data_IF_085645477511
#
_entry.id   IF_085645477511
#
_cell.length_a   1.000
_cell.length_b   1.000
_cell.length_c   1.000
_cell.angle_alpha   90.00
_cell.angle_beta   90.00
_cell.angle_gamma   90.00
#
_symmetry.space_group_name_H-M   'P 1'
#
loop_
_entity.id
_entity.type
_entity.pdbx_description
1 polymer ?
#
# COMPACT_ATOMS: atom_id res chain seq x y z
N UNK A 1 12.75 7.11 -8.56
CA UNK A 1 11.42 7.56 -7.09
C UNK A 1 11.80 6.67 -6.37
N UNK A 2 12.17 6.69 -5.07
CA UNK A 2 12.71 5.53 -3.92
C UNK A 2 11.00 4.12 -3.88
N UNK A 3 9.94 4.34 -3.99
CA UNK A 3 9.04 3.48 -3.72
C UNK A 3 8.12 3.49 -5.48
N UNK A 4 8.66 1.91 -5.31
CA UNK A 4 7.72 1.10 -7.17
C UNK A 4 6.77 0.68 -6.99
N UNK A 5 6.71 0.09 -8.32
CA UNK A 5 5.31 -1.08 -7.88
C UNK A 5 6.02 -2.05 -7.87
N UNK A 6 6.55 -2.62 -8.20
CA UNK A 6 7.89 -3.40 -7.99
C UNK A 6 7.95 -3.72 -5.90
N UNK A 7 8.65 -2.58 -5.99
CA UNK A 7 8.91 -2.85 -4.69
C UNK A 7 7.22 -2.96 -3.50
N UNK A 8 6.20 -2.61 -4.13
CA UNK A 8 5.42 -2.34 -3.28
C UNK A 8 4.87 -4.28 -3.59
N UNK A 9 4.91 -4.71 -5.06
CA UNK A 9 4.13 -6.20 -5.12
C UNK A 9 5.19 -7.40 -4.13
N UNK A 10 6.40 -7.17 -3.74
CA UNK A 10 7.45 -7.69 -2.92
C UNK A 10 7.02 -7.68 -1.57
N UNK A 11 6.64 -6.33 -1.28
CA UNK A 11 6.08 -5.94 0.07
C UNK A 11 4.61 -6.80 0.19
N UNK A 12 3.91 -6.79 -0.43
CA UNK A 12 2.47 -6.94 -0.22
C UNK A 12 2.75 -8.76 -0.64
N UNK A 13 4.04 -9.77 -1.26
CA UNK A 13 3.85 -10.97 -1.31
C UNK A 13 5.08 -11.76 -0.02
N UNK A 14 5.70 -10.44 0.35
CA UNK A 14 6.12 -11.03 1.90
C UNK A 14 5.25 -10.16 3.43
N UNK A 15 4.12 -9.73 3.30
CA UNK A 15 3.11 -9.34 3.83
C UNK A 15 2.43 -10.89 4.59
N UNK A 16 2.20 -11.15 5.44
CA UNK A 16 1.63 -12.55 6.44
C UNK A 16 0.32 -12.49 5.50
N UNK A 17 0.40 -14.13 5.37
CA UNK A 17 -0.93 -14.65 4.86
C UNK A 17 -2.37 -13.60 5.25
N UNK A 18 -2.33 -14.15 6.38
CA UNK A 18 -3.79 -13.25 7.03
C UNK A 18 -4.17 -12.05 6.64
N UNK A 19 -3.04 -11.46 6.94
CA UNK A 19 -3.30 -10.07 6.30
C UNK A 19 -3.65 -9.80 5.37
N UNK A 20 -2.91 -10.58 4.04
CA UNK A 20 -3.48 -10.69 2.87
C UNK A 20 -5.01 -10.87 2.12
N UNK A 21 -5.17 -12.25 2.98
CA UNK A 21 -6.41 -12.55 3.18
C UNK A 21 -7.34 -11.89 3.55
N UNK A 22 -7.12 -10.90 4.45
CA UNK A 22 -8.44 -9.92 5.09
C UNK A 22 -8.18 -8.78 4.38
N UNK A 23 -7.60 -7.78 3.85
CA UNK A 23 -7.20 -6.72 3.10
C UNK A 23 -7.72 -7.21 1.93
N UNK A 24 -7.81 -8.44 1.08
CA UNK A 24 -8.04 -9.10 0.26
C UNK A 24 -9.74 -9.21 -0.40
N UNK A 25 -10.28 -9.83 0.85
CA UNK A 25 -11.76 -9.72 1.25
C UNK A 25 -12.10 -8.33 1.61
N UNK A 26 -11.72 -7.56 2.40
CA UNK A 26 -12.24 -6.31 2.64
C UNK A 26 -12.09 -5.06 1.30
N UNK A 27 -10.97 -4.97 0.49
CA UNK A 27 -11.07 -4.56 -0.38
C UNK A 27 -11.92 -4.87 -1.77
N UNK A 28 -12.02 -6.24 -1.76
CA UNK A 28 -12.61 -6.32 -2.86
C UNK A 28 -14.31 -6.51 -3.02
N UNK A 29 -14.68 -6.58 -1.57
CA UNK A 29 -16.29 -6.30 -1.63
C UNK A 29 -16.55 -4.52 -0.99
N UNK A 30 -15.34 -3.88 -1.13
CA UNK A 30 -15.78 -2.39 -1.03
C UNK A 30 -15.32 -2.23 -2.55
N UNK A 31 -14.54 -2.03 -3.16
CA UNK A 31 -14.41 -1.70 -4.31
C UNK A 31 -14.34 -2.61 -5.82
N UNK A 32 -14.80 -3.76 -5.29
CA UNK A 32 -14.50 -4.84 -6.58
C UNK A 32 -13.72 -5.39 -7.14
N UNK A 33 -12.50 -4.83 -6.87
CA UNK A 33 -10.64 -5.18 -7.74
C UNK A 33 -10.19 -5.21 -6.35
N UNK A 34 -9.12 -6.32 -6.50
CA UNK A 34 -8.68 -7.15 -5.99
C UNK A 34 -7.28 -6.16 -5.04
N UNK A 35 -6.12 -5.92 -4.38
CA UNK A 35 -5.28 -5.03 -4.13
C UNK A 35 -4.37 -4.22 -4.95
N UNK A 36 -3.67 -6.38 -5.34
CA UNK A 36 -2.49 -6.34 -6.39
C UNK A 36 -3.47 -4.86 -7.96
N UNK A 37 -4.09 -4.92 -7.94
CA UNK A 37 -4.69 -4.27 -9.00
C UNK A 37 -4.36 -2.60 -8.76
N UNK A 38 -4.44 -2.50 -7.86
CA UNK A 38 -4.40 -1.05 -7.11
C UNK A 38 -2.72 -0.90 -7.05
N UNK A 39 -2.13 -1.72 -6.77
CA UNK A 39 -0.39 -1.43 -6.99
C UNK A 39 -0.81 -1.53 -7.92
N UNK A 40 -0.53 -2.02 -8.97
CA UNK A 40 -0.19 -1.86 -10.25
C UNK A 40 -0.48 -1.18 -11.75
N UNK A 41 -2.15 -1.10 -11.38
CA UNK A 41 -2.75 0.37 -12.23
C UNK A 41 -2.65 1.67 -11.31
N UNK A 42 -2.69 1.97 -10.15
CA UNK A 42 -3.51 2.73 -9.69
C UNK A 42 -2.76 3.23 -8.36
N UNK A 43 -1.44 2.98 -8.16
CA UNK A 43 -0.52 3.64 -7.14
C UNK A 43 -1.04 4.31 -6.09
N UNK A 44 -1.85 5.75 -6.96
CA UNK A 44 -1.58 6.84 -6.14
C UNK A 44 -3.42 6.49 -5.79
N UNK A 45 -3.73 5.37 -5.22
CA UNK A 45 -5.25 5.65 -4.21
C UNK A 45 -4.65 4.81 -3.61
N UNK A 46 -3.80 3.44 -3.27
CA UNK A 46 -3.54 2.58 -2.55
C UNK A 46 -3.51 2.99 -0.92
N UNK A 47 -3.35 4.47 -0.75
CA UNK A 47 -4.02 5.03 0.83
C UNK A 47 -5.31 5.04 0.98
N UNK A 48 -6.23 5.64 0.06
CA UNK A 48 -7.42 5.96 -0.05
C UNK A 48 -8.05 4.68 0.09
N UNK A 49 -7.66 3.21 -0.58
CA UNK A 49 -8.16 1.76 -0.91
C UNK A 49 -8.03 1.78 0.97
N UNK A 50 -6.77 1.35 0.75
CA UNK A 50 -6.80 1.03 2.56
C UNK A 50 -7.16 1.64 3.67
N UNK A 51 -7.46 3.55 3.89
CA UNK A 51 -8.15 3.79 4.59
C UNK A 51 -9.40 3.45 4.29
N UNK A 52 -10.45 3.72 3.25
CA UNK A 52 -11.63 2.99 3.04
C UNK A 52 -11.98 1.56 3.60
N UNK A 53 -11.39 0.83 3.18
CA UNK A 53 -11.67 -0.84 3.09
C UNK A 53 -11.41 -1.46 4.65
N UNK A 54 -10.34 -0.69 5.17
CA UNK A 54 -9.45 -1.43 6.59
C UNK A 54 -9.64 -0.98 7.12
N UNK A 55 -9.71 0.72 7.35
CA UNK A 55 -10.23 1.80 8.70
C UNK A 55 -9.07 2.77 8.51
N UNK A 56 -8.84 3.84 9.17
CA UNK A 56 -7.71 4.71 8.94
C UNK A 56 -6.61 3.97 9.53
N UNK A 57 -6.90 3.44 11.13
CA UNK A 57 -5.97 3.04 12.35
C UNK A 57 -4.87 2.05 11.18
N UNK A 58 -5.72 1.49 10.90
CA UNK A 58 -4.95 0.13 10.00
C UNK A 58 -4.42 0.72 8.90
N UNK A 59 -5.08 1.48 7.87
CA UNK A 59 -4.02 1.87 7.04
C UNK A 59 -2.63 2.89 7.15
N UNK A 60 -3.08 3.78 8.63
CA UNK A 60 -1.60 4.13 8.91
C UNK A 60 -0.82 2.90 9.12
N UNK A 61 -0.85 2.02 9.77
CA UNK A 61 -0.38 0.90 10.48
C UNK A 61 0.49 0.22 9.40
N UNK A 62 -0.56 -0.01 8.32
CA UNK A 62 0.46 -0.39 6.72
C UNK A 62 1.80 0.82 6.37
N UNK A 63 1.11 1.55 6.30
CA UNK A 63 2.08 2.43 5.79
C UNK A 63 3.19 2.91 7.14
N UNK A 64 3.73 2.22 8.26
CA UNK A 64 4.34 2.52 9.20
C UNK A 64 4.79 0.83 8.53
N UNK A 65 4.61 -0.04 8.58
CA UNK A 65 5.14 -1.28 8.20
C UNK A 65 5.92 -1.31 7.18
N UNK A 66 5.40 -0.93 6.07
CA UNK A 66 5.87 -0.39 4.88
C UNK A 66 7.16 0.50 4.70
N UNK A 67 6.90 1.80 5.62
CA UNK A 67 7.87 2.50 5.93
C UNK A 67 9.57 1.61 6.23
N UNK A 68 9.46 0.78 7.41
CA UNK A 68 10.15 -0.11 8.14
C UNK A 68 10.51 -0.96 6.99
N UNK A 69 9.69 -1.80 6.03
CA UNK A 69 10.05 -2.35 5.29
C UNK A 69 10.80 -2.02 4.06
N UNK A 70 10.39 -0.78 3.26
CA UNK A 70 11.41 -0.15 2.42
C UNK A 70 12.74 0.83 3.26
N UNK A 71 12.87 0.87 4.45
CA UNK A 71 14.15 0.89 4.76
C UNK A 71 14.93 -0.04 5.06
N UNK A 72 14.57 -1.57 5.48
CA UNK A 72 15.35 -2.61 5.10
C UNK A 72 15.51 -3.05 3.86
N UNK A 73 15.07 -2.58 2.32
CA UNK A 73 15.45 -2.63 0.90
C UNK A 73 16.22 -1.22 0.29
N UNK A 74 16.67 -0.64 1.23
CA UNK A 74 17.44 0.60 1.02
C UNK A 74 16.93 2.10 0.19
N UNK A 75 15.25 1.82 0.77
CA UNK A 75 14.73 3.05 0.78
C UNK A 75 14.32 3.39 2.03
N UNK A 76 15.12 4.42 2.45
CA UNK A 76 14.53 5.67 3.54
C UNK A 76 13.30 6.66 2.80
N UNK A 77 11.93 6.20 3.48
CA UNK A 77 11.04 6.97 3.39
C UNK A 77 9.80 6.88 4.65
N UNK A 78 9.44 8.00 4.59
CA UNK A 78 8.58 7.94 6.83
C UNK A 78 7.06 7.67 6.07
N UNK A 79 6.33 7.00 7.02
CA UNK A 79 4.86 6.90 6.84
C UNK A 79 4.09 8.56 5.43
N UNK A 80 4.10 9.78 6.48
CA UNK A 80 3.69 10.52 6.48
C UNK A 80 4.24 10.48 4.40
N UNK A 81 5.40 10.62 4.03
CA UNK A 81 5.54 10.51 2.76
C UNK A 81 5.51 9.76 1.64
N UNK A 82 4.84 8.27 2.19
CA UNK A 82 4.33 7.18 1.67
C UNK A 82 2.88 7.63 1.56
N UNK A 83 2.19 8.18 2.72
CA UNK A 83 1.25 8.84 2.42
C UNK A 83 1.08 9.70 1.25
N UNK A 84 1.92 10.64 1.26
CA UNK A 84 1.74 11.62 0.09
C UNK A 84 2.15 11.19 -1.29
N UNK A 85 2.78 10.10 -1.41
CA UNK A 85 3.01 8.81 -2.77
C UNK A 85 1.95 8.33 -3.13
N UNK A 86 1.43 7.21 -2.11
CA UNK A 86 0.06 7.02 -2.33
C UNK A 86 -1.20 7.12 -2.32
N UNK A 87 -1.44 8.79 -2.73
CA UNK A 87 -2.56 9.58 -2.73
C UNK A 87 -2.34 10.79 -3.86
N UNK A 88 -1.06 10.47 -4.28
CA UNK A 88 -1.07 11.21 -5.76
C UNK A 88 -0.31 11.14 -6.77
N UNK A 89 -0.87 11.30 -7.76
CA UNK A 89 -0.83 10.61 -9.33
C UNK A 89 0.35 11.23 -9.95
N UNK A 90 0.88 12.67 -9.64
CA UNK A 90 1.80 12.86 -9.90
C UNK A 90 3.45 12.52 -9.53
N UNK A 91 3.19 11.39 -8.08
CA UNK A 91 4.27 10.26 -7.97
C UNK A 91 4.60 9.49 -9.22
N UNK A 92 3.68 9.14 -9.74
CA UNK A 92 3.48 8.00 -10.48
C UNK A 92 3.30 7.80 -12.30
N UNK A 93 3.85 9.13 -12.57
CA UNK A 93 4.07 9.30 -14.24
C UNK A 93 5.50 8.32 -14.92
#
# INVERSE_FOLDING_TARGET
MCVTKELLLRFYAEVNFSWRVMAHYRILATYGKPLDYYITEEPWRLYEVLEKAMGRHNAELMLRILSDWLSKNGCATTPEELKKILSNKNYWK
#
